data_IF_445617846458
#
_entry.id   IF_445617846458
#
_cell.length_a   1.000
_cell.length_b   1.000
_cell.length_c   1.000
_cell.angle_alpha   90.00
_cell.angle_beta   90.00
_cell.angle_gamma   90.00
#
_symmetry.space_group_name_H-M   'P 1'
#
loop_
_entity.id
_entity.type
_entity.pdbx_description
1 polymer ?
#
# COMPACT_ATOMS: atom_id res chain seq x y z
N UNK A 1 9.27 66.93 -11.94
CA UNK A 1 9.10 66.42 -10.39
C UNK A 1 7.13 65.68 -10.36
N UNK A 2 6.55 66.22 -10.38
CA UNK A 2 5.26 65.40 -10.40
C UNK A 2 4.90 64.28 -11.58
N UNK A 3 5.72 64.33 -12.84
CA UNK A 3 5.99 63.58 -13.79
C UNK A 3 6.48 61.97 -13.28
N UNK A 4 7.69 62.41 -13.09
CA UNK A 4 8.32 61.17 -12.05
C UNK A 4 8.06 60.76 -10.93
N UNK A 5 7.28 61.28 -10.42
CA UNK A 5 6.33 60.88 -9.19
C UNK A 5 5.15 60.09 -9.67
N UNK A 6 4.47 60.34 -10.46
CA UNK A 6 3.60 59.55 -11.37
C UNK A 6 4.04 58.42 -11.91
N UNK A 7 5.23 58.16 -12.42
CA UNK A 7 5.89 57.00 -13.17
C UNK A 7 6.41 55.94 -11.49
N UNK A 8 6.80 56.38 -10.84
CA UNK A 8 6.83 55.95 -9.57
C UNK A 8 5.73 55.05 -8.83
N UNK A 9 4.66 55.52 -9.03
CA UNK A 9 3.15 55.15 -8.16
C UNK A 9 3.28 54.54 -9.09
N UNK A 10 3.34 54.73 -10.47
CA UNK A 10 2.79 53.30 -11.69
C UNK A 10 3.15 52.11 -11.45
N UNK A 11 4.87 52.24 -11.46
CA UNK A 11 5.90 50.96 -11.62
C UNK A 11 5.79 50.22 -9.74
N UNK A 12 5.40 51.21 -9.08
CA UNK A 12 4.81 50.69 -7.47
C UNK A 12 3.87 49.69 -7.45
N UNK A 13 2.57 50.11 -8.22
CA UNK A 13 1.11 49.53 -7.95
C UNK A 13 1.55 48.31 -9.18
N UNK A 14 2.24 48.03 -10.37
CA UNK A 14 2.60 47.42 -10.98
C UNK A 14 3.35 45.60 -10.15
N UNK A 15 4.50 46.24 -9.22
CA UNK A 15 5.09 45.11 -8.63
C UNK A 15 4.10 44.46 -7.73
N UNK A 16 3.10 45.30 -7.17
CA UNK A 16 2.18 45.15 -6.31
C UNK A 16 1.48 43.53 -6.85
N UNK A 17 1.47 43.57 -8.47
CA UNK A 17 0.19 42.14 -9.30
C UNK A 17 0.80 40.78 -9.53
N UNK A 18 2.53 41.42 -8.65
CA UNK A 18 3.65 39.84 -9.03
C UNK A 18 3.40 39.06 -7.52
N UNK A 19 2.73 39.85 -6.72
CA UNK A 19 3.00 39.55 -4.85
C UNK A 19 1.80 38.72 -5.12
N UNK A 20 1.19 37.90 -5.12
CA UNK A 20 0.46 36.44 -5.00
C UNK A 20 1.39 35.82 -4.05
N UNK A 21 0.39 35.16 -2.65
CA UNK A 21 0.47 34.43 -2.11
C UNK A 21 0.60 32.94 -2.74
N UNK A 22 1.59 32.15 -3.06
CA UNK A 22 1.34 30.89 -3.15
C UNK A 22 0.73 29.80 -2.46
N UNK A 23 1.32 30.25 -1.00
CA UNK A 23 0.74 29.29 -0.03
C UNK A 23 -0.58 29.18 0.44
N UNK A 24 -1.62 30.16 -0.33
CA UNK A 24 -3.10 30.46 -0.41
C UNK A 24 -3.56 28.95 -0.64
N UNK A 25 -2.73 28.47 -2.09
CA UNK A 25 -4.03 27.98 -2.97
C UNK A 25 -3.30 26.53 -2.67
N UNK A 26 -2.34 26.54 -2.15
CA UNK A 26 -2.15 24.93 -1.38
C UNK A 26 -2.71 24.44 -0.38
N UNK A 27 -3.72 24.00 -0.32
CA UNK A 27 -4.50 23.14 0.90
C UNK A 27 -4.10 21.81 1.00
N UNK A 28 -3.57 21.26 2.17
CA UNK A 28 -3.28 20.23 2.54
C UNK A 28 -4.64 19.35 2.63
N UNK A 29 -5.15 18.47 2.29
CA UNK A 29 -6.16 18.00 2.46
C UNK A 29 -6.38 17.81 3.79
N UNK A 30 -7.60 18.28 4.69
CA UNK A 30 -7.28 18.11 6.22
C UNK A 30 -7.31 17.02 6.98
N UNK A 31 -8.26 16.32 5.91
CA UNK A 31 -7.90 15.09 6.09
C UNK A 31 -7.25 13.23 5.65
N UNK A 32 -6.31 14.16 4.89
CA UNK A 32 -5.15 13.42 4.07
C UNK A 32 -3.66 13.66 4.71
N UNK A 33 -3.03 12.97 5.45
CA UNK A 33 -1.77 13.47 5.87
C UNK A 33 -1.02 12.40 5.11
N UNK A 34 0.38 13.43 4.92
CA UNK A 34 0.99 12.65 3.62
C UNK A 34 2.01 11.62 4.27
N UNK A 35 2.41 10.34 3.29
CA UNK A 35 3.01 9.47 4.20
C UNK A 35 4.38 9.85 5.09
N UNK A 36 4.74 10.77 4.54
CA UNK A 36 5.51 11.86 5.02
C UNK A 36 5.59 11.34 6.58
N UNK A 37 4.46 12.42 6.61
CA UNK A 37 4.12 13.10 8.16
C UNK A 37 3.20 12.02 8.54
N UNK A 38 2.91 11.24 8.80
CA UNK A 38 2.17 9.69 9.04
C UNK A 38 3.66 9.23 9.60
N UNK A 39 4.68 8.89 8.66
CA UNK A 39 5.99 7.92 8.68
C UNK A 39 7.29 9.48 9.67
N UNK A 40 7.15 10.40 9.62
CA UNK A 40 7.81 10.88 10.63
C UNK A 40 7.72 10.85 12.29
N UNK A 41 6.51 9.97 12.94
CA UNK A 41 6.76 9.78 14.16
C UNK A 41 6.72 8.35 14.58
N UNK A 42 7.10 8.60 15.92
CA UNK A 42 7.13 6.63 16.46
C UNK A 42 5.84 6.11 16.59
N UNK A 43 4.83 6.83 17.14
CA UNK A 43 3.34 7.03 16.52
C UNK A 43 2.66 6.46 15.55
N UNK A 44 3.38 7.28 14.52
CA UNK A 44 2.29 6.45 13.18
C UNK A 44 3.57 5.64 12.59
N UNK A 45 4.56 5.52 12.66
CA UNK A 45 5.48 4.46 12.40
C UNK A 45 4.49 2.99 12.73
N UNK A 46 4.06 3.32 14.13
CA UNK A 46 2.97 2.16 14.78
C UNK A 46 1.96 1.96 14.50
N UNK A 47 1.01 2.93 13.92
CA UNK A 47 -0.15 3.14 12.90
C UNK A 47 -0.29 2.56 11.79
N UNK A 48 1.21 3.29 11.05
CA UNK A 48 1.58 2.11 9.60
C UNK A 48 1.74 1.09 9.72
N UNK A 49 2.49 0.82 10.93
CA UNK A 49 2.71 -0.83 10.80
C UNK A 49 1.56 -1.50 11.18
N UNK A 50 0.68 -1.10 12.02
CA UNK A 50 -0.90 -1.82 12.20
C UNK A 50 -1.66 -2.12 10.93
N UNK A 51 -1.64 -0.59 10.11
CA UNK A 51 -2.17 -0.46 8.95
C UNK A 51 -1.71 -1.77 7.75
N UNK A 52 -0.46 -2.01 8.08
CA UNK A 52 0.04 -3.01 6.99
C UNK A 52 -0.73 -4.41 7.29
N UNK A 53 -0.78 -4.65 8.84
CA UNK A 53 -1.53 -6.10 9.27
C UNK A 53 -2.98 -5.96 8.42
N UNK A 54 -3.68 -5.09 8.22
CA UNK A 54 -5.10 -4.82 7.94
C UNK A 54 -5.45 -5.73 6.38
N UNK A 55 -4.63 -5.37 5.89
CA UNK A 55 -4.96 -6.50 4.59
C UNK A 55 -4.96 -7.76 4.64
N UNK A 56 -4.03 -8.45 5.91
CA UNK A 56 -4.36 -9.98 5.45
C UNK A 56 -5.75 -10.68 6.27
N UNK A 57 -6.00 -9.73 7.02
CA UNK A 57 -7.72 -9.82 7.80
C UNK A 57 -8.49 -9.81 6.52
N UNK A 58 -8.27 -9.37 4.98
CA UNK A 58 -9.15 -8.84 4.30
C UNK A 58 -10.18 -10.28 3.98
N UNK A 59 -10.95 -10.22 3.49
CA UNK A 59 -11.71 -11.40 3.05
C UNK A 59 -11.36 -11.94 1.57
N UNK A 60 -10.56 -10.99 1.14
CA UNK A 60 -10.33 -11.71 -0.25
C UNK A 60 -9.06 -12.05 -0.14
N UNK A 61 -8.21 -12.43 1.18
CA UNK A 61 -7.00 -12.91 1.79
C UNK A 61 -7.29 -13.80 2.63
N UNK A 62 -6.49 -13.99 3.96
CA UNK A 62 -6.53 -14.70 5.05
C UNK A 62 -8.29 -14.67 6.00
N UNK A 63 -8.78 -13.71 5.65
CA UNK A 63 -10.30 -13.63 5.97
C UNK A 63 -11.25 -14.17 5.37
N UNK A 64 -10.50 -15.22 4.33
CA UNK A 64 -11.80 -15.82 3.64
C UNK A 64 -11.50 -16.48 2.49
N UNK A 65 -11.28 -16.02 1.23
CA UNK A 65 -11.92 -16.29 0.12
C UNK A 65 -10.29 -17.12 -0.49
N UNK A 66 -9.45 -16.62 0.05
CA UNK A 66 -8.13 -16.97 -0.37
C UNK A 66 -7.82 -18.97 0.41
N UNK A 67 -8.33 -18.94 1.49
CA UNK A 67 -8.07 -20.15 2.64
C UNK A 67 -9.33 -20.81 1.79
N UNK A 68 -10.44 -20.58 1.51
CA UNK A 68 -11.52 -21.33 1.06
C UNK A 68 -11.74 -21.97 -0.38
N UNK A 69 -10.85 -21.23 -1.70
CA UNK A 69 -10.19 -21.18 -2.48
C UNK A 69 -9.79 -22.79 -2.76
N UNK A 70 -8.08 -22.03 -1.82
CA UNK A 70 -7.40 -23.38 -1.76
C UNK A 70 -7.59 -24.75 -1.50
N UNK A 71 -8.99 -25.08 -0.22
CA UNK A 71 -10.04 -25.98 -0.16
C UNK A 71 -10.25 -26.97 -1.14
N UNK A 72 -10.90 -25.50 -1.98
CA UNK A 72 -11.93 -25.95 -3.23
C UNK A 72 -10.95 -26.38 -4.48
N UNK A 73 -10.24 -25.55 -4.55
CA UNK A 73 -8.89 -26.49 -5.70
C UNK A 73 -8.52 -27.98 -5.30
N UNK A 74 -8.16 -28.17 -3.62
CA UNK A 74 -7.76 -29.62 -3.53
C UNK A 74 -8.82 -30.59 -3.75
N UNK A 75 -10.32 -30.56 -4.09
CA UNK A 75 -10.91 -30.96 -3.94
C UNK A 75 -11.97 -31.22 -2.92
N UNK A 76 -11.65 -30.79 -1.45
CA UNK A 76 -11.95 -30.66 -0.13
C UNK A 76 -13.54 -30.28 -0.03
N UNK A 77 -13.91 -29.47 -1.21
CA UNK A 77 -15.30 -28.73 -1.08
C UNK A 77 -15.63 -28.12 -2.91
N UNK A 78 -17.02 -27.87 -2.83
CA UNK A 78 -17.49 -27.34 -3.61
C UNK A 78 -18.83 -26.88 -4.09
N UNK A 79 -18.99 -25.62 -4.65
CA UNK A 79 -20.99 -25.00 -4.14
C UNK A 79 -21.24 -25.68 -4.99
N UNK A 80 -22.62 -24.93 -4.24
CA UNK A 80 -23.77 -26.12 -4.05
C UNK A 80 -24.27 -25.73 -5.13
N UNK A 81 -25.31 -26.58 -5.92
CA UNK A 81 -25.79 -26.63 -7.26
C UNK A 81 -26.42 -25.19 -7.61
N UNK A 82 -26.81 -24.56 -6.53
CA UNK A 82 -27.56 -22.88 -6.41
C UNK A 82 -26.97 -22.13 -5.70
N UNK A 83 -26.22 -21.88 -5.78
CA UNK A 83 -25.24 -20.82 -5.03
C UNK A 83 -25.59 -19.87 -6.31
N UNK A 84 -25.74 -18.26 -5.39
CA UNK A 84 -26.42 -17.20 -5.83
C UNK A 84 -25.76 -16.37 -6.49
N UNK A 85 -24.05 -17.48 -7.18
CA UNK A 85 -23.41 -16.77 -8.16
C UNK A 85 -21.78 -15.77 -7.80
N UNK A 86 -21.83 -15.38 -6.19
CA UNK A 86 -21.36 -14.60 -5.56
C UNK A 86 -20.09 -14.96 -5.40
N UNK A 87 -19.73 -16.67 -5.14
CA UNK A 87 -18.88 -17.24 -4.85
C UNK A 87 -17.85 -17.63 -5.94
N UNK A 88 -17.01 -17.59 -6.35
CA UNK A 88 -15.72 -17.73 -6.97
C UNK A 88 -15.80 -19.46 -7.11
N UNK A 89 -16.02 -19.68 -7.89
CA UNK A 89 -15.94 -21.83 -8.02
C UNK A 89 -14.70 -22.24 -8.26
N UNK A 90 -13.60 -22.14 -7.38
CA UNK A 90 -12.36 -22.63 -7.52
C UNK A 90 -11.86 -23.77 -7.85
N UNK A 91 -12.97 -24.63 -7.58
CA UNK A 91 -13.08 -26.20 -7.90
C UNK A 91 -13.36 -26.44 -9.35
N UNK A 92 -13.36 -25.50 -10.41
CA UNK A 92 -13.56 -26.05 -11.62
C UNK A 92 -12.56 -25.39 -12.45
N UNK A 93 -11.14 -24.88 -11.75
CA UNK A 93 -10.43 -24.01 -12.53
C UNK A 93 -10.85 -22.98 -13.58
N UNK A 94 -11.79 -22.54 -13.53
CA UNK A 94 -12.09 -21.47 -14.68
C UNK A 94 -12.30 -20.63 -14.59
N UNK A 95 -11.29 -19.19 -14.97
CA UNK A 95 -10.91 -18.15 -14.48
C UNK A 95 -11.51 -17.26 -15.76
N UNK A 96 -12.12 -16.04 -15.71
CA UNK A 96 -12.80 -15.23 -16.11
C UNK A 96 -12.97 -13.59 -15.41
N UNK A 97 -12.63 -12.81 -16.52
CA UNK A 97 -12.31 -11.77 -16.07
C UNK A 97 -13.05 -11.35 -14.77
N UNK A 98 -14.07 -11.72 -14.16
CA UNK A 98 -15.25 -11.66 -13.34
C UNK A 98 -14.73 -12.48 -12.14
N UNK A 99 -14.43 -13.63 -12.60
CA UNK A 99 -13.89 -14.78 -11.52
C UNK A 99 -12.82 -15.12 -11.71
N UNK A 100 -11.87 -14.09 -10.99
CA UNK A 100 -10.43 -14.55 -10.65
C UNK A 100 -10.36 -14.27 -9.41
N UNK A 101 -9.48 -14.87 -8.12
CA UNK A 101 -8.60 -14.42 -7.22
C UNK A 101 -8.47 -13.10 -6.55
N UNK A 102 -8.66 -12.30 -5.49
CA UNK A 102 -8.85 -10.68 -5.58
C UNK A 102 -7.47 -10.52 -4.97
N UNK A 103 -6.75 -11.51 -4.31
CA UNK A 103 -5.42 -11.49 -3.67
C UNK A 103 -4.52 -10.50 -4.42
N UNK A 104 -4.12 -10.20 -5.62
CA UNK A 104 -3.40 -9.26 -6.03
C UNK A 104 -3.01 -8.06 -5.74
N UNK A 105 -4.64 -7.35 -5.55
CA UNK A 105 -4.76 -6.26 -5.37
C UNK A 105 -4.35 -5.91 -3.71
N UNK A 106 -4.49 -6.82 -2.78
CA UNK A 106 -4.79 -6.98 -1.24
C UNK A 106 -3.01 -7.11 -1.03
N UNK A 107 -2.25 -7.82 -1.81
CA UNK A 107 -1.29 -8.34 -1.25
C UNK A 107 0.06 -7.02 -1.79
N UNK A 108 -0.53 -6.53 -3.13
CA UNK A 108 0.76 -5.73 -3.43
C UNK A 108 0.25 -4.13 -2.24
N UNK A 109 -1.09 -4.05 -2.56
CA UNK A 109 -0.71 -3.07 -1.34
C UNK A 109 -0.51 -2.91 0.24
N UNK A 110 -0.52 -4.08 0.42
CA UNK A 110 0.25 -4.39 1.56
C UNK A 110 2.04 -4.78 1.56
N UNK A 111 2.45 -4.70 0.32
CA UNK A 111 4.01 -4.61 0.40
C UNK A 111 3.80 -3.41 0.24
N UNK A 112 3.14 -2.35 -0.17
CA UNK A 112 3.35 -0.98 -0.70
C UNK A 112 3.64 -0.29 1.16
N UNK A 113 2.65 -0.64 1.65
CA UNK A 113 2.76 -0.24 3.46
C UNK A 113 4.00 -0.35 3.97
N UNK A 114 4.19 -1.77 3.75
CA UNK A 114 5.11 -2.32 4.37
C UNK A 114 6.54 -1.65 3.95
N UNK A 115 7.07 -1.80 2.95
CA UNK A 115 7.97 -0.72 2.26
C UNK A 115 8.05 0.51 3.08
N UNK A 116 6.89 1.10 2.95
CA UNK A 116 6.48 2.73 3.61
C UNK A 116 7.64 2.67 5.39
N UNK A 117 6.76 2.09 6.06
CA UNK A 117 7.59 1.53 7.18
C UNK A 117 9.24 1.22 6.72
N UNK A 118 9.26 0.22 6.25
CA UNK A 118 10.89 -0.42 6.54
C UNK A 118 11.98 0.60 5.62
N UNK A 119 11.43 1.30 4.68
CA UNK A 119 12.13 2.82 4.00
C UNK A 119 12.26 3.69 5.23
N UNK A 120 10.98 3.90 6.25
CA UNK A 120 11.26 5.32 7.15
C UNK A 120 12.24 5.18 8.27
N UNK A 121 12.43 3.71 8.67
CA UNK A 121 12.77 3.23 10.35
C UNK A 121 14.59 3.99 10.08
N UNK A 122 15.66 3.23 8.65
CA UNK A 122 16.29 3.73 9.12
C UNK A 122 16.96 5.18 9.20
N UNK A 123 15.96 5.95 8.96
CA UNK A 123 16.38 7.86 8.73
C UNK A 123 15.79 7.96 10.38
N UNK A 124 14.99 7.38 11.04
CA UNK A 124 14.37 7.80 12.01
C UNK A 124 15.18 8.12 13.17
N UNK A 125 15.30 9.58 14.05
CA UNK A 125 15.65 9.80 14.92
C UNK A 125 14.84 9.43 15.96
N UNK A 126 14.80 8.22 16.66
CA UNK A 126 13.97 7.59 17.74
C UNK A 126 15.07 7.70 19.10
N UNK A 127 13.91 7.64 20.26
CA UNK A 127 15.05 7.67 21.80
C UNK A 127 15.61 6.30 21.80
N UNK A 128 16.24 6.23 22.67
CA UNK A 128 17.35 5.23 22.91
C UNK A 128 16.73 4.11 23.34
N UNK A 129 15.01 4.51 24.18
CA UNK A 129 14.26 3.45 24.49
C UNK A 129 12.85 2.86 23.68
N UNK A 130 13.36 3.52 22.43
CA UNK A 130 12.30 3.30 21.35
C UNK A 130 13.15 2.53 20.22
N UNK A 131 14.53 2.63 19.89
CA UNK A 131 15.47 1.67 18.77
C UNK A 131 14.69 0.42 18.97
N UNK A 132 14.54 -0.32 19.90
CA UNK A 132 14.42 -1.83 19.82
C UNK A 132 12.84 -2.23 19.05
N UNK A 133 11.22 -1.30 19.71
CA UNK A 133 10.36 -1.18 19.21
C UNK A 133 10.41 -1.11 18.08
N UNK A 134 11.21 0.36 17.32
CA UNK A 134 11.68 0.33 15.80
C UNK A 134 12.04 -1.04 14.79
N UNK A 135 13.31 -1.56 15.63
CA UNK A 135 13.45 -2.81 15.17
C UNK A 135 12.57 -3.65 14.57
N UNK A 136 11.49 -3.86 16.14
CA UNK A 136 10.74 -5.04 15.63
C UNK A 136 9.72 -4.50 14.48
N UNK A 137 9.07 -3.12 14.66
CA UNK A 137 7.92 -2.42 13.62
C UNK A 137 9.12 -2.97 12.04
N UNK A 138 10.33 -3.03 11.65
CA UNK A 138 10.79 -3.07 10.53
C UNK A 138 10.58 -4.54 10.57
N UNK A 139 10.52 -5.38 11.47
CA UNK A 139 10.32 -6.82 11.08
C UNK A 139 9.36 -7.71 11.11
N UNK A 140 8.29 -6.62 11.38
CA UNK A 140 6.90 -7.15 11.47
C UNK A 140 6.62 -6.66 9.98
N UNK A 141 7.23 -5.60 9.47
CA UNK A 141 6.87 -5.28 7.94
C UNK A 141 7.35 -5.90 7.12
N UNK A 142 8.84 -6.47 7.25
CA UNK A 142 9.43 -7.41 6.55
C UNK A 142 8.99 -8.59 6.68
N UNK A 143 8.16 -9.35 7.21
CA UNK A 143 7.21 -10.33 7.47
C UNK A 143 6.34 -9.88 6.43
N UNK A 144 5.30 -9.20 7.11
CA UNK A 144 4.44 -8.78 5.96
C UNK A 144 4.79 -8.73 4.36
N UNK A 145 5.72 -8.55 4.09
CA UNK A 145 6.09 -8.34 2.77
C UNK A 145 6.30 -9.51 2.26
N UNK A 146 7.31 -10.37 3.02
CA UNK A 146 7.69 -11.56 2.88
C UNK A 146 6.52 -12.89 2.48
N UNK A 147 5.29 -13.02 3.39
CA UNK A 147 4.32 -13.13 3.19
C UNK A 147 3.07 -13.31 1.78
N UNK A 148 3.57 -11.90 1.93
CA UNK A 148 2.52 -11.42 0.68
C UNK A 148 3.31 -11.85 -0.65
N UNK A 149 4.69 -11.71 -0.69
CA UNK A 149 5.18 -12.21 -1.93
C UNK A 149 5.22 -13.79 -2.66
N UNK A 150 5.25 -13.96 -0.92
CA UNK A 150 4.89 -16.00 -1.09
C UNK A 150 3.73 -16.13 -1.12
N UNK A 151 2.50 -15.59 -0.81
CA UNK A 151 1.44 -16.34 -1.60
C UNK A 151 0.48 -15.46 -2.73
N UNK A 152 0.98 -14.22 -3.55
CA UNK A 152 1.11 -14.25 -4.90
C UNK A 152 2.07 -14.88 -5.29
N UNK A 153 3.78 -15.59 -5.30
CA UNK A 153 3.89 -16.80 -6.09
C UNK A 153 3.18 -18.26 -5.87
N UNK A 154 2.28 -18.52 -4.78
CA UNK A 154 2.10 -19.61 -4.46
C UNK A 154 0.31 -19.86 -5.32
N UNK A 155 -0.09 -19.05 -5.88
CA UNK A 155 -1.42 -18.30 -6.75
C UNK A 155 -1.29 -18.17 -7.71
N UNK A 156 -0.32 -17.06 -7.84
CA UNK A 156 -0.48 -16.83 -9.73
C UNK A 156 1.26 -17.25 -10.09
N UNK A 157 2.10 -18.13 -10.32
CA UNK A 157 2.77 -18.99 -10.79
C UNK A 157 3.43 -20.18 -10.65
N UNK A 158 3.39 -20.79 -11.52
CA UNK A 158 3.82 -22.37 -11.57
C UNK A 158 4.51 -22.86 -10.43
N UNK A 159 3.70 -24.33 -9.60
CA UNK A 159 4.37 -24.26 -8.44
C UNK A 159 6.25 -24.72 -8.63
N UNK A 160 6.83 -24.12 -7.96
CA UNK A 160 8.61 -24.23 -8.19
C UNK A 160 9.09 -25.65 -8.60
N UNK A 161 8.46 -27.08 -8.02
CA UNK A 161 8.50 -28.51 -8.03
C UNK A 161 8.47 -28.40 -9.71
N UNK A 162 7.72 -28.00 -9.85
CA UNK A 162 7.10 -27.99 -12.34
C UNK A 162 8.03 -27.46 -12.56
N UNK A 163 7.90 -26.01 -12.17
CA UNK A 163 8.79 -25.43 -13.16
C UNK A 163 10.03 -23.97 -12.47
N UNK A 164 11.24 -24.57 -12.23
CA UNK A 164 12.01 -23.49 -11.28
C UNK A 164 12.39 -22.22 -12.10
N UNK A 165 11.97 -22.22 -13.69
CA UNK A 165 12.27 -21.05 -14.38
C UNK A 165 11.09 -20.44 -14.80
N UNK A 166 10.07 -20.68 -14.40
CA UNK A 166 8.37 -20.34 -14.68
C UNK A 166 8.66 -18.79 -14.02
N UNK A 167 7.48 -17.74 -15.28
CA UNK A 167 7.30 -16.47 -14.56
C UNK A 167 6.62 -16.60 -13.52
N UNK A 168 7.68 -15.66 -12.45
CA UNK A 168 6.79 -15.34 -10.77
C UNK A 168 6.04 -14.33 -11.52
N UNK A 169 5.64 -13.32 -9.73
CA UNK A 169 5.30 -12.08 -9.47
C UNK A 169 6.22 -10.95 -9.70
N UNK A 170 5.89 -9.30 -9.96
CA UNK A 170 6.55 -8.81 -9.98
C UNK A 170 7.60 -8.10 -8.48
N UNK A 171 8.36 -8.28 -7.91
CA UNK A 171 9.03 -8.33 -6.83
C UNK A 171 9.27 -6.70 -6.76
N UNK A 172 8.65 -6.35 -5.65
CA UNK A 172 9.16 -4.83 -5.29
C UNK A 172 9.30 -4.49 -3.78
N UNK A 173 10.47 -3.79 -4.00
CA UNK A 173 11.03 -3.68 -2.51
C UNK A 173 11.15 -2.68 -2.13
N UNK A 174 10.26 -1.82 -2.79
CA UNK A 174 10.96 -0.34 -2.42
C UNK A 174 9.21 0.21 -2.96
N UNK A 175 8.92 1.43 -2.17
CA UNK A 175 7.85 2.19 -2.53
C UNK A 175 8.68 4.11 -2.74
N UNK A 176 7.69 4.58 -3.85
CA UNK A 176 8.32 6.15 -4.56
C UNK A 176 7.58 6.97 -3.99
#
# INVERSE_FOLDING_TARGET
MKRIVKNIIVAAGLISFFAGCVDFLEKEPVLQQTSELTLSSFEGLNSATVGAYTLLYSVDWYGGYFVLSSEMRGGNGKLKPNDAGYQFDAYTWNYTAERTENLWDKAYTAIARANNVINSIPDFEGKEDEKAILQNYMAECLFIRAIAHFDLVRLYAQPYSHSKTGLGVPVVTETK
#
